data_IF_073279357010
#
_entry.id   IF_073279357010
#
_cell.length_a   1.000
_cell.length_b   1.000
_cell.length_c   1.000
_cell.angle_alpha   90.00
_cell.angle_beta   90.00
_cell.angle_gamma   90.00
#
_symmetry.space_group_name_H-M   'P 1'
#
loop_
_entity.id
_entity.type
_entity.pdbx_description
1 polymer ?
#
# COMPACT_ATOMS: atom_id res chain seq x y z
N UNK A 1 49.15 13.69 -21.05
CA UNK A 1 48.51 13.50 -19.37
C UNK A 1 46.90 12.55 -20.10
N UNK A 2 47.38 11.10 -19.82
CA UNK A 2 46.66 10.21 -20.72
C UNK A 2 45.18 10.51 -19.37
N UNK A 3 43.94 10.54 -20.13
CA UNK A 3 42.45 10.98 -19.22
C UNK A 3 41.99 9.63 -18.85
N UNK A 4 41.38 9.85 -17.73
CA UNK A 4 40.98 8.40 -16.87
C UNK A 4 39.55 8.67 -16.91
N UNK A 5 39.01 8.13 -18.02
CA UNK A 5 37.23 7.75 -17.79
C UNK A 5 36.40 7.17 -17.07
N UNK A 6 35.72 7.27 -16.39
CA UNK A 6 35.11 6.45 -15.72
C UNK A 6 34.29 5.46 -16.34
N UNK A 7 33.98 3.52 -16.36
CA UNK A 7 33.21 2.97 -16.45
C UNK A 7 31.76 3.07 -15.49
N UNK A 8 30.44 2.79 -16.75
CA UNK A 8 29.36 2.66 -16.20
C UNK A 8 29.32 1.54 -15.39
N UNK A 9 28.32 1.29 -14.25
CA UNK A 9 28.28 0.40 -13.54
C UNK A 9 27.43 -0.87 -14.32
N UNK A 10 27.86 -2.34 -14.67
CA UNK A 10 27.13 -3.43 -14.88
C UNK A 10 25.83 -3.42 -13.54
N UNK A 11 24.59 -3.81 -14.47
CA UNK A 11 23.53 -3.99 -13.71
C UNK A 11 23.32 -5.61 -13.35
N UNK A 12 22.11 -5.49 -12.18
CA UNK A 12 22.23 -6.84 -11.41
C UNK A 12 21.05 -7.77 -11.69
N UNK A 13 21.63 -8.77 -11.57
CA UNK A 13 20.36 -9.37 -12.56
C UNK A 13 19.48 -9.85 -11.24
N UNK A 14 18.21 -9.64 -11.54
CA UNK A 14 17.13 -10.20 -10.39
C UNK A 14 16.59 -11.33 -10.36
N UNK A 15 17.17 -12.09 -9.68
CA UNK A 15 16.55 -13.87 -9.26
C UNK A 15 15.22 -13.64 -8.54
N UNK A 16 13.99 -14.57 -8.83
CA UNK A 16 12.62 -14.35 -8.38
C UNK A 16 12.50 -15.79 -8.59
N UNK A 17 11.78 -16.56 -7.01
CA UNK A 17 11.70 -18.17 -7.31
C UNK A 17 10.68 -18.27 -5.69
N UNK A 18 9.34 -17.79 -5.85
CA UNK A 18 8.31 -18.53 -5.99
C UNK A 18 8.12 -19.20 -4.22
N UNK A 19 7.13 -18.56 -3.48
CA UNK A 19 6.60 -19.43 -2.46
C UNK A 19 6.30 -20.83 -2.98
N UNK A 20 6.23 -21.56 -1.42
CA UNK A 20 5.29 -23.27 -1.21
C UNK A 20 5.40 -23.84 0.20
N UNK A 21 4.49 -23.86 0.65
CA UNK A 21 3.85 -23.90 2.06
C UNK A 21 2.15 -23.77 2.42
N UNK A 22 1.06 -24.45 2.57
CA UNK A 22 1.52 -25.91 3.89
C UNK A 22 0.70 -27.21 3.31
N UNK A 23 1.27 -28.18 4.31
CA UNK A 23 0.08 -29.42 4.35
C UNK A 23 0.03 -29.51 5.82
N UNK A 24 -1.44 -30.04 6.02
CA UNK A 24 -1.70 -30.27 7.47
C UNK A 24 -1.64 -32.02 7.46
N UNK A 25 -1.39 -32.69 8.51
CA UNK A 25 -2.00 -33.24 9.12
C UNK A 25 -2.33 -33.34 10.64
N UNK A 26 -3.78 -34.31 10.55
CA UNK A 26 -3.96 -34.90 12.00
C UNK A 26 -4.03 -36.46 12.59
N UNK A 27 -3.70 -36.31 13.89
CA UNK A 27 -3.81 -37.81 14.05
C UNK A 27 -4.30 -37.36 15.59
N UNK A 28 -5.32 -37.47 16.77
CA UNK A 28 -5.38 -37.74 17.78
C UNK A 28 -6.94 -38.69 17.81
N UNK A 29 -7.13 -39.23 19.23
CA UNK A 29 -6.73 -40.64 19.23
C UNK A 29 -7.74 -41.87 19.57
N UNK A 30 -7.41 -43.33 19.24
CA UNK A 30 -7.80 -44.38 19.71
C UNK A 30 -8.91 -44.93 20.88
N UNK A 31 -10.05 -45.03 21.05
CA UNK A 31 -11.01 -45.22 22.12
C UNK A 31 -10.75 -46.82 22.20
N UNK A 32 -10.54 -47.52 23.79
CA UNK A 32 -10.68 -48.96 23.73
C UNK A 32 -11.77 -49.09 23.59
N UNK A 33 -11.45 -50.75 23.76
CA UNK A 33 -12.70 -51.82 22.96
C UNK A 33 -13.65 -52.23 24.10
N UNK A 34 -15.08 -52.59 24.29
CA UNK A 34 -15.97 -53.61 25.50
C UNK A 34 -15.61 -54.78 24.93
N UNK A 35 -15.54 -55.51 26.17
CA UNK A 35 -15.73 -57.24 26.15
C UNK A 35 -16.42 -57.39 27.46
N UNK A 36 -17.39 -58.20 27.99
CA UNK A 36 -18.49 -58.83 27.45
C UNK A 36 -18.01 -60.61 27.83
N UNK A 37 -19.12 -60.34 28.57
CA UNK A 37 -19.79 -62.17 29.23
C UNK A 37 -18.72 -63.36 29.66
N UNK A 38 -19.18 -63.92 30.94
CA UNK A 38 -19.81 -65.35 31.25
C UNK A 38 -19.92 -65.62 32.41
N UNK A 39 -20.89 -66.02 32.92
CA UNK A 39 -21.79 -67.91 33.05
C UNK A 39 -20.82 -67.79 34.44
N UNK A 40 -21.59 -68.23 35.30
CA UNK A 40 -22.74 -69.03 35.36
C UNK A 40 -22.52 -70.43 35.81
N UNK A 41 -22.44 -71.05 37.03
CA UNK A 41 -23.39 -72.59 36.99
C UNK A 41 -22.75 -73.29 38.78
N UNK A 42 -23.14 -73.59 40.13
CA UNK A 42 -24.62 -73.91 39.85
C UNK A 42 -24.53 -74.86 41.37
N UNK A 43 -25.56 -75.05 42.62
CA UNK A 43 -25.69 -75.83 43.54
C UNK A 43 -24.99 -75.23 44.91
N UNK A 44 -25.45 -75.21 45.93
CA UNK A 44 -26.89 -76.69 46.36
C UNK A 44 -27.48 -75.91 47.78
N UNK A 45 -28.63 -76.86 48.06
CA UNK A 45 -29.68 -76.85 49.06
C UNK A 45 -29.09 -76.75 50.39
N UNK A 46 -29.67 -75.97 51.08
CA UNK A 46 -31.37 -75.92 51.85
C UNK A 46 -31.75 -76.08 52.93
N UNK A 47 -32.21 -75.14 52.95
CA UNK A 47 -32.90 -75.57 54.89
C UNK A 47 -34.18 -74.52 55.44
N UNK A 48 -35.55 -74.98 55.20
CA UNK A 48 -36.57 -74.22 55.63
C UNK A 48 -36.47 -73.15 56.96
N UNK A 49 -35.97 -71.85 57.03
CA UNK A 49 -36.47 -71.38 57.62
C UNK A 49 -37.98 -70.37 58.03
N UNK A 50 -38.30 -70.29 59.17
CA UNK A 50 -39.91 -70.37 59.60
C UNK A 50 -39.75 -68.92 58.62
N UNK A 51 -41.07 -68.24 59.13
CA UNK A 51 -41.63 -67.10 58.38
C UNK A 51 -41.30 -66.08 58.87
N UNK A 52 -40.67 -66.60 60.13
CA UNK A 52 -40.14 -65.10 61.18
C UNK A 52 -38.76 -64.32 61.40
N UNK A 53 -38.06 -65.68 60.77
CA UNK A 53 -36.74 -65.73 60.55
C UNK A 53 -36.29 -64.98 59.06
N UNK A 54 -37.20 -65.65 58.39
CA UNK A 54 -37.11 -64.86 57.10
C UNK A 54 -36.92 -63.36 56.64
N UNK A 55 -38.20 -62.88 57.56
CA UNK A 55 -38.35 -61.36 57.01
C UNK A 55 -37.37 -60.82 58.13
N UNK A 56 -36.39 -61.01 58.94
CA UNK A 56 -35.12 -60.45 59.90
C UNK A 56 -34.24 -60.39 59.11
N UNK A 57 -33.82 -61.67 58.03
CA UNK A 57 -32.72 -61.59 57.46
C UNK A 57 -32.51 -61.12 56.01
N UNK A 58 -33.86 -60.72 55.69
CA UNK A 58 -33.95 -59.50 54.61
C UNK A 58 -34.26 -58.33 55.11
N UNK A 59 -34.40 -57.71 56.59
CA UNK A 59 -34.15 -56.47 56.60
C UNK A 59 -32.61 -56.14 57.02
N UNK A 60 -32.03 -56.92 57.72
CA UNK A 60 -30.49 -56.82 57.45
C UNK A 60 -29.89 -57.02 56.41
N UNK A 61 -30.15 -57.83 55.57
CA UNK A 61 -29.76 -57.71 54.40
C UNK A 61 -29.93 -56.34 53.27
N UNK A 62 -30.77 -55.78 54.12
CA UNK A 62 -31.24 -54.45 53.52
C UNK A 62 -30.53 -53.47 54.28
N UNK A 63 -30.29 -53.43 55.46
CA UNK A 63 -29.64 -52.59 55.60
C UNK A 63 -28.22 -52.43 55.71
N UNK A 64 -27.00 -53.83 55.81
CA UNK A 64 -26.02 -53.96 54.64
C UNK A 64 -26.13 -53.70 53.53
N UNK A 65 -26.98 -53.77 52.40
CA UNK A 65 -26.72 -53.69 50.93
C UNK A 65 -26.95 -51.90 51.14
N UNK A 66 -28.04 -51.38 51.85
CA UNK A 66 -27.52 -50.01 52.41
C UNK A 66 -26.33 -48.78 52.73
N UNK A 67 -26.03 -49.86 53.75
CA UNK A 67 -24.40 -49.50 54.13
C UNK A 67 -23.34 -49.57 53.27
N UNK A 68 -23.24 -50.85 52.46
CA UNK A 68 -22.59 -50.80 51.23
C UNK A 68 -22.96 -49.48 50.34
N UNK A 69 -24.37 -49.22 49.89
CA UNK A 69 -24.18 -48.07 48.97
C UNK A 69 -23.79 -46.66 49.34
N UNK A 70 -24.12 -46.55 50.91
CA UNK A 70 -23.48 -45.38 51.25
C UNK A 70 -21.97 -45.38 51.05
N UNK A 71 -21.11 -46.04 51.91
CA UNK A 71 -19.70 -46.55 51.73
C UNK A 71 -19.85 -46.35 49.96
N UNK A 72 -20.53 -46.67 48.96
CA UNK A 72 -19.87 -46.87 47.60
C UNK A 72 -20.09 -45.20 47.31
N UNK A 73 -20.82 -44.38 47.53
CA UNK A 73 -21.20 -43.06 47.37
C UNK A 73 -20.25 -42.44 47.83
N UNK A 74 -20.06 -42.15 48.97
CA UNK A 74 -18.92 -41.93 49.54
C UNK A 74 -17.63 -41.68 49.28
N UNK A 75 -17.14 -43.39 48.69
CA UNK A 75 -16.09 -43.36 47.54
C UNK A 75 -16.17 -42.85 46.73
N UNK A 76 -16.93 -42.92 45.69
CA UNK A 76 -17.25 -42.08 44.22
C UNK A 76 -17.00 -40.65 44.79
N UNK A 77 -18.11 -40.13 45.71
CA UNK A 77 -17.84 -38.40 45.94
C UNK A 77 -16.50 -38.22 46.14
N UNK A 78 -15.81 -38.73 46.95
CA UNK A 78 -14.46 -38.30 47.15
C UNK A 78 -13.48 -38.33 46.11
N UNK A 79 -13.14 -39.37 45.30
CA UNK A 79 -12.45 -39.33 44.41
C UNK A 79 -13.19 -38.46 42.86
N UNK A 80 -14.46 -38.11 42.55
CA UNK A 80 -14.69 -37.48 41.92
C UNK A 80 -13.97 -35.84 42.87
N UNK A 81 -14.36 -35.62 43.91
CA UNK A 81 -13.53 -34.37 44.56
C UNK A 81 -12.15 -33.88 43.90
N UNK A 82 -11.14 -35.08 44.43
CA UNK A 82 -9.78 -35.13 44.44
C UNK A 82 -9.81 -34.85 42.57
N UNK A 83 -10.28 -36.16 41.96
CA UNK A 83 -10.23 -35.43 40.07
C UNK A 83 -10.14 -34.06 40.10
N UNK A 84 -11.44 -33.39 40.65
CA UNK A 84 -11.70 -32.19 39.96
C UNK A 84 -10.93 -30.97 40.71
N UNK A 85 -9.79 -31.37 42.30
CA UNK A 85 -9.06 -30.66 42.22
C UNK A 85 -7.61 -30.93 41.58
N UNK A 86 -7.41 -32.16 41.13
CA UNK A 86 -6.43 -32.50 40.25
C UNK A 86 -6.34 -31.68 38.58
N UNK A 87 -7.46 -31.78 38.03
CA UNK A 87 -8.20 -30.73 37.00
C UNK A 87 -7.94 -29.40 37.23
N UNK A 88 -8.43 -28.86 38.60
CA UNK A 88 -7.99 -27.13 38.65
C UNK A 88 -6.77 -27.18 38.78
N UNK A 89 -5.66 -28.05 39.14
CA UNK A 89 -4.42 -27.51 39.57
C UNK A 89 -3.61 -27.60 37.74
N UNK A 90 -4.05 -28.66 37.36
CA UNK A 90 -3.44 -29.06 36.08
C UNK A 90 -4.31 -27.77 34.94
N UNK A 91 -4.77 -27.45 34.87
CA UNK A 91 -5.63 -25.98 34.13
C UNK A 91 -4.82 -24.78 35.04
N UNK A 92 -4.74 -24.40 36.21
CA UNK A 92 -4.15 -23.45 36.75
C UNK A 92 -2.15 -23.49 36.47
N UNK A 93 -1.81 -24.43 35.76
CA UNK A 93 -0.48 -24.98 35.68
C UNK A 93 -0.43 -24.67 34.20
N UNK A 94 -1.50 -25.10 33.63
CA UNK A 94 -1.29 -24.60 31.87
C UNK A 94 -1.80 -23.03 31.72
N UNK A 95 -2.59 -22.38 31.88
CA UNK A 95 -2.47 -21.02 32.36
C UNK A 95 -1.44 -19.91 32.82
N UNK A 96 -1.01 -20.82 33.90
CA UNK A 96 0.20 -19.89 34.42
C UNK A 96 1.32 -19.99 33.12
N UNK A 97 1.86 -21.41 32.63
CA UNK A 97 2.75 -21.50 31.60
C UNK A 97 2.62 -20.83 30.39
N UNK A 98 0.80 -20.60 30.07
CA UNK A 98 0.61 -20.16 28.94
C UNK A 98 0.59 -18.07 28.99
N UNK A 99 0.75 -17.66 30.32
CA UNK A 99 0.77 -16.71 30.70
C UNK A 99 2.21 -16.12 30.13
N UNK A 100 3.42 -17.01 30.95
CA UNK A 100 4.57 -16.78 31.06
C UNK A 100 5.18 -16.63 30.08
N UNK A 101 4.54 -17.63 28.64
CA UNK A 101 5.11 -17.69 27.44
C UNK A 101 4.70 -16.36 26.48
N UNK A 102 3.61 -15.71 26.96
CA UNK A 102 3.02 -14.92 26.40
C UNK A 102 3.88 -13.46 26.65
N UNK A 103 3.95 -13.17 27.86
CA UNK A 103 5.39 -12.30 28.41
C UNK A 103 6.48 -12.53 28.28
N UNK A 104 7.09 -13.86 27.68
CA UNK A 104 8.26 -13.95 27.03
C UNK A 104 8.53 -13.23 25.93
N UNK A 105 7.32 -14.07 25.15
CA UNK A 105 7.38 -13.35 23.35
C UNK A 105 6.78 -12.00 23.26
N UNK A 106 6.32 -11.58 24.47
CA UNK A 106 6.27 -10.14 24.34
C UNK A 106 7.41 -9.20 24.64
N UNK A 107 7.98 -9.48 25.57
CA UNK A 107 8.88 -8.83 25.82
C UNK A 107 10.86 -9.20 24.56
N UNK A 108 10.48 -10.19 24.23
CA UNK A 108 10.82 -10.12 22.27
C UNK A 108 10.83 -9.45 21.45
N UNK A 109 9.41 -9.63 21.41
CA UNK A 109 8.91 -8.64 20.08
C UNK A 109 9.26 -6.80 20.62
N UNK A 110 8.84 -6.68 22.15
CA UNK A 110 9.26 -5.28 22.51
C UNK A 110 11.00 -4.73 22.27
N UNK A 111 11.77 -5.84 22.66
CA UNK A 111 13.38 -5.69 22.39
C UNK A 111 14.05 -5.74 20.73
N UNK A 112 12.79 -6.42 19.75
CA UNK A 112 12.77 -6.49 17.95
C UNK A 112 12.72 -5.27 17.91
N UNK A 113 11.63 -4.92 18.45
CA UNK A 113 10.89 -3.38 17.89
C UNK A 113 12.00 -1.97 18.21
N UNK A 114 12.57 -2.31 19.18
CA UNK A 114 13.25 -1.34 20.00
C UNK A 114 14.51 -1.53 19.27
N UNK A 115 15.22 -2.53 18.93
CA UNK A 115 16.49 -2.28 17.94
C UNK A 115 16.15 -2.17 16.10
N UNK A 116 14.55 -2.24 15.60
CA UNK A 116 14.65 -2.13 14.74
C UNK A 116 13.98 -0.45 14.31
N UNK A 117 13.79 0.12 15.60
CA UNK A 117 12.94 1.74 15.43
C UNK A 117 14.79 2.25 15.48
N UNK A 118 15.37 1.62 16.38
CA UNK A 118 16.99 2.70 16.88
C UNK A 118 17.89 2.82 15.54
N UNK A 119 18.18 1.39 15.52
CA UNK A 119 19.33 1.32 14.35
C UNK A 119 18.61 1.21 12.81
N UNK A 120 17.75 0.35 12.47
CA UNK A 120 17.05 0.28 10.76
C UNK A 120 16.47 1.52 10.68
N UNK A 121 15.54 1.89 11.02
CA UNK A 121 15.01 3.03 10.67
C UNK A 121 15.51 4.36 10.07
N UNK A 122 16.75 4.67 11.28
CA UNK A 122 17.67 6.02 11.33
C UNK A 122 18.24 5.60 9.82
N UNK A 123 19.04 4.31 9.96
CA UNK A 123 19.82 3.75 8.73
C UNK A 123 19.47 3.95 7.47
N UNK A 124 18.22 3.47 7.55
CA UNK A 124 17.23 3.88 6.04
C UNK A 124 16.83 4.84 5.51
N UNK A 125 16.64 5.78 6.57
CA UNK A 125 16.09 7.23 6.61
C UNK A 125 17.40 7.93 6.00
N UNK A 126 18.70 7.63 6.38
CA UNK A 126 20.04 8.51 5.89
C UNK A 126 20.35 7.92 4.44
N UNK A 127 20.03 6.59 4.40
CA UNK A 127 20.51 6.08 2.68
C UNK A 127 19.37 6.76 2.14
N UNK A 128 18.41 6.48 1.86
CA UNK A 128 17.13 7.39 1.72
C UNK A 128 17.39 8.87 1.21
N UNK A 129 18.18 9.72 1.96
CA UNK A 129 18.18 11.01 1.88
C UNK A 129 19.67 11.32 1.03
N UNK A 130 20.69 10.29 1.57
CA UNK A 130 21.93 10.36 0.49
C UNK A 130 21.24 10.14 -0.89
N UNK A 131 20.91 8.81 -1.26
CA UNK A 131 19.92 8.77 -2.37
C UNK A 131 19.04 9.56 -3.19
N UNK A 132 18.29 10.77 -2.43
CA UNK A 132 17.85 11.64 -3.04
C UNK A 132 18.27 12.88 -3.14
N UNK A 133 19.56 13.13 -2.54
CA UNK A 133 20.85 14.12 -2.76
C UNK A 133 21.44 13.59 -4.35
N UNK A 134 21.99 12.54 -3.99
CA UNK A 134 22.76 12.38 -5.44
C UNK A 134 21.74 12.15 -6.66
N UNK A 135 20.49 11.94 -6.72
CA UNK A 135 19.05 12.17 -7.90
C UNK A 135 19.07 13.26 -8.08
N UNK A 136 18.69 13.98 -7.07
CA UNK A 136 18.79 15.75 -7.45
C UNK A 136 20.45 16.55 -8.29
N UNK A 137 21.40 16.06 -7.70
CA UNK A 137 22.57 16.66 -8.16
C UNK A 137 22.34 15.99 -9.46
N UNK A 138 22.33 14.55 -9.98
CA UNK A 138 22.05 13.96 -11.42
C UNK A 138 20.96 15.05 -12.32
N UNK A 139 19.60 15.49 -11.82
CA UNK A 139 18.92 16.08 -12.54
C UNK A 139 19.48 17.09 -12.74
N UNK A 140 20.02 18.38 -11.77
CA UNK A 140 20.43 19.35 -12.48
C UNK A 140 21.66 19.20 -13.41
N UNK A 141 22.38 18.15 -12.92
CA UNK A 141 23.53 18.10 -13.89
C UNK A 141 22.86 18.02 -15.47
N UNK A 142 21.70 17.04 -15.82
CA UNK A 142 21.32 16.88 -16.73
C UNK A 142 20.29 18.10 -17.18
N UNK A 143 20.08 18.95 -16.46
CA UNK A 143 19.24 20.27 -16.97
C UNK A 143 20.29 20.92 -17.28
N UNK A 144 21.41 21.20 -16.23
CA UNK A 144 22.92 22.09 -17.29
C UNK A 144 23.17 21.38 -18.50
N UNK A 145 23.23 20.37 -18.90
CA UNK A 145 24.21 19.26 -20.12
C UNK A 145 23.02 19.59 -20.98
N UNK A 146 21.76 19.66 -21.00
CA UNK A 146 20.58 19.75 -21.94
C UNK A 146 20.45 21.49 -22.07
N UNK A 147 21.28 22.66 -21.58
CA UNK A 147 20.96 23.74 -21.44
C UNK A 147 19.46 24.31 -21.50
N UNK A 148 18.74 23.24 -20.67
CA UNK A 148 17.56 23.39 -20.35
C UNK A 148 17.26 24.91 -19.65
N UNK A 149 17.07 25.95 -19.99
CA UNK A 149 16.48 27.74 -19.90
C UNK A 149 15.12 27.26 -18.34
N UNK A 150 15.06 26.28 -17.66
CA UNK A 150 13.92 26.00 -16.75
C UNK A 150 14.00 26.99 -15.64
N UNK A 151 12.69 27.78 -15.18
CA UNK A 151 13.37 28.40 -13.91
C UNK A 151 13.42 27.45 -12.65
N UNK A 152 14.26 27.71 -11.80
CA UNK A 152 14.47 27.55 -10.25
C UNK A 152 12.83 27.64 -9.44
N UNK A 153 12.37 26.89 -9.27
CA UNK A 153 11.12 26.44 -8.78
C UNK A 153 11.04 26.70 -7.10
N UNK A 154 12.59 26.66 -6.41
CA UNK A 154 12.64 27.17 -5.20
C UNK A 154 13.02 28.60 -5.07
N UNK A 155 13.09 29.26 -6.22
CA UNK A 155 13.18 30.97 -6.17
C UNK A 155 12.00 32.04 -7.12
N UNK A 156 11.04 32.30 -6.32
CA UNK A 156 10.59 33.56 -6.35
C UNK A 156 10.33 34.08 -7.45
N UNK A 157 11.92 35.03 -7.26
CA UNK A 157 12.53 36.15 -8.60
C UNK A 157 12.57 35.29 -10.02
N UNK A 158 13.14 34.08 -9.91
CA UNK A 158 12.96 33.10 -10.87
C UNK A 158 11.64 32.90 -11.85
N UNK A 159 10.93 32.56 -11.11
CA UNK A 159 9.45 31.71 -11.45
C UNK A 159 8.72 33.39 -11.69
N UNK A 160 8.76 34.31 -11.14
CA UNK A 160 8.14 35.57 -11.33
C UNK A 160 8.81 36.29 -12.85
N UNK A 161 9.89 36.37 -13.22
CA UNK A 161 10.55 36.65 -14.61
C UNK A 161 10.26 36.08 -15.72
N UNK A 162 10.11 34.70 -15.18
CA UNK A 162 9.39 33.56 -16.20
C UNK A 162 8.28 33.61 -16.69
N UNK A 163 7.14 34.08 -15.99
CA UNK A 163 5.97 34.34 -15.85
C UNK A 163 6.18 35.81 -16.98
N UNK A 164 6.40 36.69 -16.25
CA UNK A 164 6.93 37.92 -16.96
C UNK A 164 7.37 37.91 -18.39
N UNK A 165 8.53 37.73 -18.16
CA UNK A 165 9.26 37.24 -20.06
C UNK A 165 8.02 36.88 -20.93
N UNK A 166 7.25 35.43 -20.42
CA UNK A 166 6.09 34.93 -21.17
C UNK A 166 5.17 35.77 -21.72
N UNK A 167 4.70 36.59 -20.59
CA UNK A 167 3.59 37.84 -21.01
C UNK A 167 3.96 38.84 -21.69
N UNK A 168 5.53 38.75 -21.48
CA UNK A 168 5.95 40.15 -22.65
C UNK A 168 5.75 39.39 -23.98
N UNK A 169 6.64 38.11 -24.21
CA UNK A 169 6.55 37.40 -25.46
C UNK A 169 5.57 37.55 -26.14
N UNK A 170 4.57 37.49 -25.93
CA UNK A 170 3.31 36.71 -26.04
C UNK A 170 2.21 38.33 -26.36
N UNK A 171 2.66 39.02 -25.45
CA UNK A 171 1.84 40.79 -25.47
C UNK A 171 2.94 41.18 -27.11
N UNK A 172 4.15 41.03 -27.10
CA UNK A 172 4.77 41.09 -28.71
C UNK A 172 4.47 40.45 -29.55
N UNK A 173 4.21 39.22 -29.25
CA UNK A 173 3.33 38.46 -30.38
C UNK A 173 2.16 38.78 -31.14
N UNK A 174 1.15 39.28 -30.02
CA UNK A 174 0.11 39.76 -30.38
C UNK A 174 0.26 41.13 -30.91
N UNK A 175 1.02 42.22 -31.08
CA UNK A 175 1.83 43.55 -31.70
C UNK A 175 2.15 42.99 -32.83
N UNK A 176 2.64 42.53 -33.05
CA UNK A 176 3.38 41.87 -34.72
C UNK A 176 2.41 41.28 -35.31
N UNK A 177 1.94 41.67 -36.90
CA UNK A 177 1.35 41.51 -37.45
C UNK A 177 1.57 39.81 -37.95
N UNK A 178 3.10 38.91 -37.73
CA UNK A 178 3.12 37.87 -38.08
C UNK A 178 3.60 37.25 -36.72
N UNK A 179 2.76 36.33 -36.05
CA UNK A 179 3.31 36.07 -35.08
C UNK A 179 3.49 34.66 -35.35
N UNK A 180 4.32 33.82 -35.01
CA UNK A 180 4.99 32.69 -35.13
C UNK A 180 4.49 31.41 -34.38
N UNK A 181 3.16 30.51 -34.89
CA UNK A 181 2.50 29.64 -34.01
C UNK A 181 4.02 28.31 -33.56
N UNK A 182 4.76 28.43 -34.30
CA UNK A 182 5.82 27.57 -33.96
C UNK A 182 6.11 27.83 -32.37
N UNK A 183 6.70 28.90 -32.38
CA UNK A 183 7.09 29.50 -30.76
C UNK A 183 5.76 29.68 -29.72
N UNK A 184 4.75 29.72 -29.97
CA UNK A 184 3.51 30.12 -29.55
C UNK A 184 3.53 28.49 -28.80
N UNK A 185 3.75 27.48 -29.23
CA UNK A 185 3.33 25.53 -28.81
C UNK A 185 4.86 25.35 -28.31
N UNK A 186 6.10 25.66 -28.90
CA UNK A 186 6.82 25.44 -28.08
C UNK A 186 6.64 26.25 -26.88
N UNK A 187 6.87 27.13 -26.36
CA UNK A 187 6.56 27.99 -25.01
C UNK A 187 5.30 27.25 -24.24
N UNK A 188 4.07 27.31 -25.05
CA UNK A 188 3.17 25.89 -24.16
C UNK A 188 4.03 24.73 -23.64
N UNK A 189 4.68 24.23 -24.66
CA UNK A 189 5.35 22.63 -24.02
C UNK A 189 6.46 22.88 -22.77
N UNK A 190 7.19 24.16 -22.96
CA UNK A 190 8.04 24.41 -21.67
C UNK A 190 7.38 24.70 -20.54
N UNK A 191 6.04 25.67 -20.48
CA UNK A 191 5.27 25.95 -19.82
C UNK A 191 4.34 24.88 -19.10
N UNK A 192 4.01 23.72 -19.74
CA UNK A 192 4.18 22.01 -19.50
C UNK A 192 5.09 21.49 -18.63
N UNK A 193 6.04 21.86 -19.05
CA UNK A 193 7.57 20.93 -18.41
C UNK A 193 7.23 21.71 -17.16
N UNK A 194 7.57 23.11 -16.75
CA UNK A 194 7.74 23.64 -15.51
C UNK A 194 6.46 23.37 -14.52
N UNK A 195 5.32 23.11 -15.31
CA UNK A 195 3.93 22.75 -14.64
C UNK A 195 4.28 21.34 -13.70
N UNK A 196 4.62 20.35 -14.56
CA UNK A 196 5.24 18.97 -14.26
C UNK A 196 6.11 19.15 -13.10
N UNK A 197 7.01 20.03 -12.78
CA UNK A 197 7.87 19.86 -11.99
C UNK A 197 7.65 20.19 -11.05
N UNK A 198 6.24 21.61 -10.75
CA UNK A 198 5.40 22.24 -9.62
C UNK A 198 4.64 21.57 -8.93
N UNK A 199 4.24 20.50 -10.35
CA UNK A 199 3.23 19.41 -9.75
C UNK A 199 3.90 18.38 -8.53
N UNK A 200 5.26 18.07 -8.70
CA UNK A 200 6.27 17.06 -8.41
C UNK A 200 6.56 17.89 -7.09
N UNK A 201 6.93 18.68 -7.28
CA UNK A 201 7.04 19.61 -5.47
C UNK A 201 5.90 20.03 -4.66
N UNK A 202 4.78 20.26 -5.43
CA UNK A 202 3.36 19.92 -4.82
C UNK A 202 3.19 19.09 -3.37
N UNK A 203 3.68 17.50 -4.72
CA UNK A 203 2.97 16.24 -3.82
C UNK A 203 4.25 16.31 -2.71
N UNK A 204 5.84 16.50 -3.80
CA UNK A 204 6.53 16.74 -1.56
C UNK A 204 6.45 17.52 -0.51
N UNK A 205 5.28 18.61 -1.01
CA UNK A 205 5.14 19.65 0.20
C UNK A 205 3.63 18.93 1.18
N UNK A 206 3.15 18.50 0.36
CA UNK A 206 2.17 18.03 0.89
C UNK A 206 2.64 16.82 1.70
N UNK A 207 3.46 15.85 1.28
CA UNK A 207 4.20 14.97 2.32
C UNK A 207 4.90 15.21 3.29
N UNK A 208 5.53 16.48 2.78
CA UNK A 208 6.34 17.07 4.28
C UNK A 208 5.72 17.99 5.06
N UNK A 209 3.88 18.24 4.88
CA UNK A 209 3.59 19.20 5.44
C UNK A 209 3.85 20.28 5.65
N UNK A 210 4.22 21.42 4.18
CA UNK A 210 4.91 22.45 4.08
C UNK A 210 4.07 23.13 3.63
N UNK A 211 2.70 23.66 4.67
CA UNK A 211 2.13 24.67 4.24
C UNK A 211 2.03 25.84 3.57
N UNK A 212 3.12 26.59 3.81
CA UNK A 212 3.39 27.77 2.78
C UNK A 212 4.36 27.48 1.03
N UNK A 213 4.70 26.46 1.09
CA UNK A 213 4.83 25.79 -0.21
C UNK A 213 4.23 25.26 -1.12
N UNK A 214 3.40 24.38 -0.17
CA UNK A 214 1.82 23.84 -0.88
C UNK A 214 1.17 25.31 -1.23
N UNK A 215 0.96 26.27 -0.46
CA UNK A 215 -0.03 27.59 -1.25
C UNK A 215 0.95 28.48 -1.95
N UNK A 216 2.27 28.10 -2.11
CA UNK A 216 3.24 29.07 -2.89
C UNK A 216 2.67 27.82 -4.33
N UNK A 217 3.59 26.40 -4.42
CA UNK A 217 3.41 25.86 -5.34
C UNK A 217 1.88 25.61 -6.17
N UNK A 218 0.48 25.81 -5.49
CA UNK A 218 -0.47 26.52 -6.08
C UNK A 218 -1.06 27.59 -6.40
N UNK A 219 -0.61 28.92 -6.29
CA UNK A 219 -0.47 29.67 -7.00
C UNK A 219 0.16 29.96 -7.96
N UNK A 220 1.67 29.66 -8.10
CA UNK A 220 2.12 29.45 -9.45
C UNK A 220 1.62 28.66 -10.81
N UNK A 221 0.98 27.27 -10.28
CA UNK A 221 0.50 26.10 -11.05
C UNK A 221 -0.76 26.84 -11.62
N UNK A 222 -1.81 27.57 -10.82
CA UNK A 222 -2.79 28.35 -11.61
C UNK A 222 -2.19 29.30 -12.18
N UNK A 223 -1.24 30.22 -11.85
CA UNK A 223 -0.48 31.53 -13.42
C UNK A 223 -0.43 30.77 -14.31
N UNK A 224 0.56 29.57 -14.02
CA UNK A 224 0.95 28.62 -15.44
C UNK A 224 0.08 28.39 -15.98
N UNK A 225 -1.02 27.31 -15.78
CA UNK A 225 -1.79 27.03 -16.39
C UNK A 225 -2.80 28.08 -17.38
N UNK A 226 -3.34 29.89 -16.09
CA UNK A 226 -3.60 30.58 -17.46
C UNK A 226 -2.90 31.04 -18.29
N UNK A 227 -1.72 30.89 -18.21
CA UNK A 227 -0.45 31.57 -19.24
C UNK A 227 -1.11 30.78 -20.47
N UNK A 228 -0.18 29.33 -20.37
CA UNK A 228 -0.73 28.30 -21.24
C UNK A 228 -2.06 28.08 -22.16
N UNK A 229 -3.27 28.38 -21.45
CA UNK A 229 -4.43 28.90 -21.92
C UNK A 229 -4.48 29.83 -22.76
N UNK A 230 -3.56 30.67 -21.97
CA UNK A 230 -4.07 32.31 -23.19
C UNK A 230 -3.42 32.17 -24.02
N UNK A 231 -1.85 31.69 -23.92
CA UNK A 231 -1.30 31.60 -25.09
C UNK A 231 -1.65 30.25 -26.30
N UNK A 232 -2.50 29.64 -25.68
CA UNK A 232 -3.05 28.47 -27.14
C UNK A 232 -4.26 29.23 -27.14
N UNK A 233 -5.20 30.19 -26.97
CA UNK A 233 -6.85 30.52 -27.15
C UNK A 233 -5.82 31.64 -27.88
N UNK A 234 -5.10 32.61 -27.64
CA UNK A 234 -4.41 33.34 -28.67
C UNK A 234 -3.91 33.07 -29.58
N UNK A 235 -2.66 31.60 -29.95
CA UNK A 235 -2.63 31.27 -30.79
C UNK A 235 -3.68 30.68 -32.33
N UNK A 236 -4.57 29.92 -31.11
CA UNK A 236 -5.93 29.71 -31.97
C UNK A 236 -6.85 30.60 -33.01
N UNK A 237 -7.15 31.56 -32.15
CA UNK A 237 -7.34 33.24 -32.83
C UNK A 237 -6.77 33.74 -33.90
N UNK A 238 -5.66 33.85 -34.04
CA UNK A 238 -4.56 34.06 -35.01
C UNK A 238 -4.57 32.38 -36.23
N UNK A 239 -4.64 31.78 -35.90
CA UNK A 239 -4.59 30.45 -36.80
C UNK A 239 -6.11 30.36 -37.55
N UNK A 240 -7.32 30.56 -36.37
CA UNK A 240 -8.59 31.49 -37.45
C UNK A 240 -8.85 32.79 -38.24
N UNK A 241 -8.14 33.87 -37.69
CA UNK A 241 -8.49 35.04 -38.46
C UNK A 241 -7.25 34.93 -39.57
N UNK A 242 -6.19 34.30 -39.65
CA UNK A 242 -5.29 33.63 -40.91
C UNK A 242 -5.54 32.65 -41.25
N UNK A 243 -7.08 31.60 -41.35
CA UNK A 243 -6.59 30.17 -41.93
C UNK A 243 -6.67 30.34 -43.16
N UNK A 244 -6.59 30.92 -44.18
CA UNK A 244 -6.69 31.12 -45.65
C UNK A 244 -5.05 30.64 -45.83
N UNK A 245 -4.24 31.53 -45.27
CA UNK A 245 -2.47 30.90 -45.37
C UNK A 245 -2.32 29.68 -44.97
N UNK A 246 -2.53 29.13 -43.55
CA UNK A 246 -2.80 27.71 -42.92
C UNK A 246 -3.78 25.99 -43.94
N UNK A 247 -4.33 26.39 -44.33
CA UNK A 247 -5.08 25.57 -45.84
C UNK A 247 -3.85 25.66 -46.67
N UNK A 248 -3.10 24.78 -46.50
CA UNK A 248 -1.94 23.71 -47.79
C UNK A 248 -3.12 23.38 -48.78
N UNK A 249 -2.27 23.79 -50.08
CA UNK A 249 -3.75 22.93 -51.39
C UNK A 249 -3.46 21.87 -51.40
N UNK A 250 -3.25 21.13 -50.50
CA UNK A 250 -2.95 19.22 -50.94
C UNK A 250 -3.84 18.31 -49.68
N UNK A 251 -5.30 18.98 -49.76
CA UNK A 251 -5.82 17.69 -49.16
C UNK A 251 -5.39 17.53 -47.56
N UNK A 252 -4.48 18.11 -46.64
CA UNK A 252 -4.01 17.78 -45.36
C UNK A 252 -4.48 18.24 -44.37
N UNK A 253 -5.97 18.21 -44.18
CA UNK A 253 -6.68 18.38 -42.71
C UNK A 253 -6.05 19.06 -41.05
N UNK A 254 -4.51 18.26 -41.19
CA UNK A 254 -3.83 18.56 -40.27
C UNK A 254 -2.34 19.41 -40.74
N UNK A 255 -2.01 20.23 -39.83
CA UNK A 255 -0.87 20.39 -39.62
C UNK A 255 0.37 20.33 -38.02
N UNK A 256 1.06 19.18 -38.30
CA UNK A 256 2.13 19.16 -36.83
C UNK A 256 3.16 20.42 -36.76
N UNK A 257 2.81 20.90 -35.39
CA UNK A 257 3.38 21.90 -34.74
C UNK A 257 4.34 21.29 -34.04
N UNK A 258 4.52 20.89 -33.13
CA UNK A 258 5.33 19.78 -32.38
C UNK A 258 5.64 18.77 -32.10
N UNK A 259 6.73 17.98 -31.98
CA UNK A 259 6.28 16.64 -31.92
C UNK A 259 5.22 15.78 -31.15
N UNK A 260 4.49 16.60 -29.92
CA UNK A 260 3.77 16.45 -28.89
C UNK A 260 1.99 16.61 -29.69
N UNK A 261 2.56 18.00 -30.11
CA UNK A 261 0.74 19.08 -30.79
C UNK A 261 0.31 19.12 -32.16
N UNK A 262 -0.55 18.03 -32.23
CA UNK A 262 -0.80 18.88 -33.86
C UNK A 262 -2.50 19.68 -33.93
N UNK A 263 -2.56 20.17 -34.75
CA UNK A 263 -3.66 21.01 -35.13
C UNK A 263 -4.63 20.57 -36.20
N UNK A 264 -5.90 20.45 -36.46
CA UNK A 264 -6.18 20.89 -37.57
C UNK A 264 -7.34 21.82 -37.58
N UNK A 265 -7.42 22.10 -39.29
CA UNK A 265 -8.98 22.87 -39.28
C UNK A 265 -10.02 22.16 -40.35
N UNK A 266 -10.79 22.36 -39.55
CA UNK A 266 -12.02 21.59 -40.59
C UNK A 266 -12.78 22.19 -40.98
N UNK A 267 -12.65 23.22 -42.36
CA UNK A 267 -13.62 23.41 -42.83
C UNK A 267 -14.89 23.08 -43.70
N UNK A 268 -15.97 23.56 -42.52
CA UNK A 268 -17.50 23.03 -43.49
C UNK A 268 -17.88 24.12 -44.23
N UNK A 269 -17.32 24.20 -46.11
CA UNK A 269 -17.38 25.56 -46.82
C UNK A 269 -18.89 25.41 -46.75
N UNK A 270 -19.81 24.63 -46.60
CA UNK A 270 -21.41 24.94 -46.69
C UNK A 270 -21.88 26.67 -45.32
N UNK A 271 -21.46 25.91 -44.01
CA UNK A 271 -21.97 26.87 -42.16
C UNK A 271 -21.18 26.94 -41.71
N UNK A 272 -20.02 26.50 -41.78
CA UNK A 272 -19.23 26.94 -40.22
C UNK A 272 -17.89 26.60 -40.12
N UNK A 273 -17.11 26.98 -39.53
CA UNK A 273 -15.74 26.53 -39.34
C UNK A 273 -15.35 26.08 -37.99
N UNK A 274 -14.72 24.56 -38.07
CA UNK A 274 -14.32 24.43 -36.58
C UNK A 274 -12.93 23.93 -36.76
N UNK A 275 -12.04 24.73 -35.79
CA UNK A 275 -10.43 23.64 -35.52
C UNK A 275 -10.85 23.31 -34.41
N UNK A 276 -9.90 21.97 -34.32
CA UNK A 276 -9.55 20.67 -33.56
C UNK A 276 -8.26 20.50 -33.06
N UNK A 277 -7.76 20.81 -32.29
CA UNK A 277 -6.50 20.60 -31.36
C UNK A 277 -6.11 18.59 -31.01
N UNK A 278 -5.49 18.10 -31.43
CA UNK A 278 -5.41 16.63 -31.27
C UNK A 278 -3.81 16.83 -30.47
N UNK A 279 -3.82 16.75 -29.12
CA UNK A 279 -2.31 16.95 -28.28
C UNK A 279 -2.23 15.00 -28.42
N UNK A 280 -1.09 14.38 -28.88
CA UNK A 280 -0.80 12.92 -28.78
C UNK A 280 0.05 12.86 -27.58
N UNK A 281 -0.46 12.06 -26.64
CA UNK A 281 -0.02 11.68 -25.43
C UNK A 281 1.34 10.11 -25.85
#
# INVERSE_FOLDING_TARGET
>A
MPGNTPKPPTSAKTQSSTTASPTKNQSAPSKPSSSKSTKAEKGEKGEKLTAKQKKVLEQKKKEEEEKQRKEEEERIRKEEEEERKRKEEEERKINEERRKKAEEEKKRLDEEKGSFDSEVIPSFKEKLHTLMIVAKEEDEWNKFVNCENLPKLDDDVDMNNFISSWRDLNELALKKEIRNINEDFAMVVEGCKVMNEIEYLLVESIAQSKKDLETHCTKYLNYLSNCIVQTMDDATAHIMQYFDKYLSSENDQYQKVHPFIKYGIWTNISKNLYVIFLISQ
#
